data_IF_670608168513
#
_entry.id   IF_670608168513
#
_cell.length_a   1.000
_cell.length_b   1.000
_cell.length_c   1.000
_cell.angle_alpha   90.00
_cell.angle_beta   90.00
_cell.angle_gamma   90.00
#
_symmetry.space_group_name_H-M   'P 1'
#
loop_
_entity.id
_entity.type
_entity.pdbx_description
1 polymer ?
#
# COMPACT_ATOMS: atom_id res chain seq x y z
N UNK A 1 -16.39 -5.30 -29.80
CA UNK A 1 -16.82 -6.69 -29.90
C UNK A 1 -15.65 -7.34 -28.91
N UNK A 2 -16.68 -7.57 -28.09
CA UNK A 2 -15.65 -8.34 -26.72
C UNK A 2 -15.08 -9.75 -27.74
N UNK A 3 -13.72 -9.92 -27.42
CA UNK A 3 -13.27 -11.50 -27.79
C UNK A 3 -13.26 -12.72 -27.45
N UNK A 4 -14.28 -12.81 -25.95
CA UNK A 4 -14.01 -13.77 -25.29
C UNK A 4 -15.32 -13.96 -25.41
N UNK A 5 -15.97 -15.84 -25.22
CA UNK A 5 -17.34 -15.98 -25.42
C UNK A 5 -17.31 -17.02 -24.14
N UNK A 6 -18.02 -15.96 -22.83
CA UNK A 6 -17.68 -17.02 -21.54
C UNK A 6 -19.01 -17.38 -20.59
N UNK A 7 -18.97 -18.27 -19.79
CA UNK A 7 -20.67 -18.40 -18.58
C UNK A 7 -19.88 -18.09 -17.46
N UNK A 8 -20.32 -17.20 -16.92
CA UNK A 8 -20.09 -17.27 -15.47
C UNK A 8 -21.39 -18.42 -14.64
N UNK A 9 -20.16 -18.33 -14.05
CA UNK A 9 -20.63 -19.57 -12.95
C UNK A 9 -20.61 -19.56 -11.60
N UNK A 10 -21.10 -19.86 -10.65
CA UNK A 10 -21.00 -19.65 -8.86
C UNK A 10 -20.47 -20.71 -8.50
N UNK A 11 -19.08 -20.45 -7.84
CA UNK A 11 -18.47 -21.78 -7.09
C UNK A 11 -18.46 -21.56 -5.87
N UNK A 12 -18.83 -22.36 -4.97
CA UNK A 12 -18.99 -22.31 -3.31
C UNK A 12 -17.07 -22.24 -2.98
N UNK A 13 -16.97 -21.94 -1.79
CA UNK A 13 -15.61 -21.27 -1.82
C UNK A 13 -15.08 -22.79 -1.38
N UNK A 14 -15.42 -23.40 -0.61
CA UNK A 14 -14.82 -25.15 -0.25
C UNK A 14 -14.57 -25.73 -1.52
N UNK A 15 -15.49 -25.32 -2.91
CA UNK A 15 -15.30 -26.37 -4.43
C UNK A 15 -13.89 -25.41 -5.03
N UNK A 16 -13.53 -24.32 -4.47
CA UNK A 16 -12.95 -23.24 -5.00
C UNK A 16 -11.00 -23.53 -5.35
N UNK A 17 -10.75 -25.04 -5.13
CA UNK A 17 -9.61 -25.44 -5.29
C UNK A 17 -8.52 -24.90 -6.06
N UNK A 18 -9.20 -24.81 -6.98
CA UNK A 18 -8.26 -24.34 -8.19
C UNK A 18 -7.36 -23.21 -8.31
N UNK A 19 -8.62 -22.41 -7.92
CA UNK A 19 -8.36 -20.58 -8.23
C UNK A 19 -7.14 -20.60 -6.81
N UNK A 20 -7.91 -21.07 -5.73
CA UNK A 20 -6.85 -21.02 -4.41
C UNK A 20 -5.45 -21.34 -4.20
N UNK A 21 -5.05 -23.05 -4.53
CA UNK A 21 -3.96 -23.42 -5.46
C UNK A 21 -3.30 -22.36 -6.22
N UNK A 22 -3.78 -22.04 -7.04
CA UNK A 22 -2.89 -21.25 -8.25
C UNK A 22 -2.94 -19.56 -7.67
N UNK A 23 -3.48 -18.75 -6.95
CA UNK A 23 -3.59 -17.31 -6.82
C UNK A 23 -2.29 -18.00 -5.25
N UNK A 24 -2.15 -18.74 -4.75
CA UNK A 24 -0.89 -19.18 -3.68
C UNK A 24 -0.25 -20.22 -4.19
N UNK A 25 0.38 -20.47 -5.32
CA UNK A 25 1.69 -21.27 -5.57
C UNK A 25 2.72 -20.02 -5.87
N UNK A 26 3.44 -20.32 -5.21
CA UNK A 26 4.77 -19.34 -5.36
C UNK A 26 5.19 -19.82 -6.45
N UNK A 27 6.23 -19.33 -7.47
CA UNK A 27 6.69 -19.58 -8.33
C UNK A 27 8.24 -19.87 -8.43
N UNK A 28 8.41 -21.10 -8.43
CA UNK A 28 9.80 -21.85 -8.30
C UNK A 28 11.24 -21.11 -9.04
N UNK A 29 11.00 -19.78 -9.49
CA UNK A 29 11.56 -19.27 -10.40
C UNK A 29 12.34 -18.46 -9.53
N UNK A 30 13.38 -18.35 -9.60
CA UNK A 30 14.25 -17.13 -8.75
C UNK A 30 13.88 -15.45 -9.16
N UNK A 31 13.53 -14.62 -8.22
CA UNK A 31 13.43 -13.45 -8.13
C UNK A 31 13.58 -12.76 -9.27
N UNK A 32 12.79 -12.37 -10.39
CA UNK A 32 13.41 -11.78 -11.71
C UNK A 32 13.29 -9.92 -11.52
N UNK A 33 15.05 -9.94 -11.77
CA UNK A 33 15.15 -8.69 -11.66
C UNK A 33 14.22 -7.25 -13.11
N UNK A 34 13.29 -7.82 -13.71
CA UNK A 34 11.88 -7.62 -14.17
C UNK A 34 11.07 -6.75 -13.83
N UNK A 35 10.64 -7.83 -12.58
CA UNK A 35 9.43 -7.03 -11.78
C UNK A 35 9.78 -6.21 -10.61
N UNK A 36 11.49 -5.83 -10.71
CA UNK A 36 12.10 -4.56 -9.95
C UNK A 36 11.89 -3.56 -10.36
N UNK A 37 12.44 -3.59 -11.91
CA UNK A 37 12.50 -2.70 -12.30
C UNK A 37 10.65 -2.21 -12.68
N UNK A 38 9.85 -2.69 -13.01
CA UNK A 38 8.77 -2.88 -12.75
C UNK A 38 7.72 -1.74 -11.50
N UNK A 39 8.19 -2.48 -10.67
CA UNK A 39 8.17 -2.01 -9.07
C UNK A 39 8.68 -0.41 -9.06
N UNK A 40 9.76 -0.53 -9.35
CA UNK A 40 10.36 1.05 -9.14
C UNK A 40 9.97 1.84 -10.52
N UNK A 41 9.51 1.39 -11.44
CA UNK A 41 9.32 2.57 -12.47
C UNK A 41 7.67 3.07 -11.78
N UNK A 42 6.82 2.23 -11.30
CA UNK A 42 5.26 2.30 -10.68
C UNK A 42 5.48 3.11 -9.52
N UNK A 43 6.25 3.05 -8.78
CA UNK A 43 7.05 3.98 -7.66
C UNK A 43 7.20 5.48 -8.32
N UNK A 44 8.05 5.20 -9.22
CA UNK A 44 8.66 6.59 -9.75
C UNK A 44 7.35 7.86 -10.49
N UNK A 45 6.46 6.70 -11.24
CA UNK A 45 5.46 7.36 -11.61
C UNK A 45 4.27 7.93 -10.55
N UNK A 46 4.15 6.87 -8.97
CA UNK A 46 3.41 7.97 -8.55
C UNK A 46 3.64 9.04 -7.71
N UNK A 47 5.53 8.91 -7.88
CA UNK A 47 6.19 9.87 -6.59
C UNK A 47 6.28 11.13 -7.73
N UNK A 48 6.45 11.27 -9.03
CA UNK A 48 6.54 12.20 -10.04
C UNK A 48 5.11 12.70 -10.51
N UNK A 49 4.04 11.95 -10.49
CA UNK A 49 2.50 12.38 -10.42
C UNK A 49 2.35 13.58 -9.35
N UNK A 50 2.95 13.47 -8.46
CA UNK A 50 2.32 14.33 -7.23
C UNK A 50 2.55 15.77 -7.63
N UNK A 51 1.45 16.58 -7.36
CA UNK A 51 1.39 18.07 -7.42
C UNK A 51 1.92 18.84 -6.71
N UNK A 52 2.86 18.30 -6.70
CA UNK A 52 3.74 19.11 -5.49
C UNK A 52 5.47 19.22 -5.94
N UNK A 53 6.02 20.18 -5.39
CA UNK A 53 7.42 20.43 -6.30
C UNK A 53 8.03 19.73 -5.27
N UNK A 54 9.46 19.13 -5.68
CA UNK A 54 10.46 18.61 -4.41
C UNK A 54 10.48 19.30 -3.45
N UNK A 55 10.87 20.64 -3.27
CA UNK A 55 10.64 21.37 -1.93
C UNK A 55 9.30 21.20 -0.83
N UNK A 56 8.10 21.27 -1.89
CA UNK A 56 7.41 21.02 -0.71
C UNK A 56 7.59 19.77 -0.36
N UNK A 57 7.69 18.68 -1.15
CA UNK A 57 7.55 17.17 -0.81
C UNK A 57 8.72 17.18 0.40
N UNK A 58 10.31 18.12 0.53
CA UNK A 58 10.73 17.77 1.74
C UNK A 58 10.24 18.61 2.84
N UNK A 59 9.76 19.80 2.70
CA UNK A 59 8.85 20.16 3.94
C UNK A 59 7.67 19.30 4.03
N UNK A 60 6.90 18.69 3.62
CA UNK A 60 6.13 17.70 4.44
C UNK A 60 6.58 16.61 4.80
N UNK A 61 8.30 16.21 4.39
CA UNK A 61 8.75 14.95 4.97
C UNK A 61 9.16 15.41 6.68
N UNK A 62 9.74 16.35 6.58
CA UNK A 62 10.34 17.30 7.87
C UNK A 62 8.98 17.53 8.75
N UNK A 63 7.46 18.10 8.51
CA UNK A 63 6.79 18.39 9.29
C UNK A 63 6.44 16.53 9.61
N UNK A 64 5.82 16.01 8.88
CA UNK A 64 5.66 14.30 8.87
C UNK A 64 6.38 13.86 9.94
N UNK A 65 7.98 13.80 9.94
CA UNK A 65 8.74 13.67 10.97
C UNK A 65 8.50 14.11 12.17
N UNK A 66 8.01 15.18 12.32
CA UNK A 66 7.66 15.79 13.92
C UNK A 66 6.40 15.65 14.28
N UNK A 67 5.19 15.59 13.61
CA UNK A 67 4.07 14.85 13.78
C UNK A 67 3.65 13.38 14.74
N UNK A 68 3.60 13.76 15.92
CA UNK A 68 3.07 12.40 16.60
C UNK A 68 2.11 11.67 16.09
N UNK A 69 1.62 11.62 14.95
CA UNK A 69 0.18 10.96 14.54
C UNK A 69 0.79 10.26 13.43
N UNK A 70 1.65 10.54 12.72
CA UNK A 70 2.50 10.47 11.41
C UNK A 70 3.89 9.58 11.52
N UNK A 71 4.88 9.81 13.09
CA UNK A 71 5.79 8.92 13.59
C UNK A 71 5.01 7.57 13.83
N UNK A 72 3.99 7.54 14.69
CA UNK A 72 3.08 6.57 15.14
C UNK A 72 2.55 5.28 13.72
N UNK A 73 1.90 6.35 13.20
CA UNK A 73 1.55 5.54 12.09
C UNK A 73 2.60 4.67 11.10
N UNK A 74 3.50 5.77 11.10
CA UNK A 74 5.12 5.17 9.59
C UNK A 74 5.04 3.88 10.72
N UNK A 75 5.41 3.94 12.37
CA UNK A 75 5.94 3.26 13.11
C UNK A 75 5.25 1.58 13.10
N UNK A 76 3.52 2.00 12.86
CA UNK A 76 2.96 0.52 12.12
C UNK A 76 2.85 0.07 10.97
N UNK A 77 3.44 0.84 10.30
CA UNK A 77 3.86 0.74 8.85
C UNK A 77 4.80 -0.21 8.58
N UNK A 78 5.90 0.41 9.62
CA UNK A 78 7.04 -0.14 9.30
C UNK A 78 7.53 -1.74 10.21
N UNK A 79 6.41 -1.64 11.41
CA UNK A 79 6.55 -2.77 12.27
C UNK A 79 5.14 -3.87 12.21
N UNK A 80 4.27 -3.46 11.14
CA UNK A 80 3.19 -3.97 11.56
C UNK A 80 1.95 -2.83 12.91
N UNK A 81 0.56 -3.26 12.39
CA UNK A 81 -0.47 -2.85 12.82
C UNK A 81 -0.53 -3.72 14.62
N UNK A 82 -1.01 -2.80 15.45
CA UNK A 82 -1.38 -3.92 16.63
C UNK A 82 -2.70 -3.97 16.22
N UNK A 83 -3.50 -4.78 17.61
CA UNK A 83 -4.82 -5.13 17.08
C UNK A 83 -5.68 -3.90 17.27
N UNK A 84 -6.94 -4.00 16.50
CA UNK A 84 -7.96 -2.79 16.84
C UNK A 84 -7.97 -1.84 18.15
N UNK A 85 -8.11 -2.73 19.40
CA UNK A 85 -7.87 -2.43 20.52
C UNK A 85 -7.20 -1.56 21.32
N UNK A 86 -5.55 -2.15 20.76
CA UNK A 86 -4.17 -1.73 21.03
C UNK A 86 -3.71 -0.28 19.97
N UNK A 87 -4.39 0.29 18.89
CA UNK A 87 -4.10 1.15 18.15
C UNK A 87 -4.37 2.59 18.97
N UNK A 88 -3.34 2.89 19.20
CA UNK A 88 -3.55 4.31 19.62
C UNK A 88 -4.67 5.59 19.35
N UNK A 89 -5.00 6.31 20.26
CA UNK A 89 -6.08 7.41 19.84
C UNK A 89 -5.97 8.07 18.87
N UNK A 90 -4.78 8.77 18.86
CA UNK A 90 -4.37 9.69 17.42
C UNK A 90 -4.49 8.64 15.99
N UNK A 91 -4.19 7.30 16.18
CA UNK A 91 -4.22 6.54 14.93
C UNK A 91 -5.73 5.77 14.78
N UNK A 92 -6.31 6.18 15.54
CA UNK A 92 -7.94 5.10 15.60
C UNK A 92 -8.54 5.63 14.27
N UNK A 93 -7.91 7.09 13.50
CA UNK A 93 -9.38 7.19 12.55
C UNK A 93 -8.79 6.72 10.93
N UNK A 94 -7.72 6.42 10.70
CA UNK A 94 -6.80 5.86 10.20
C UNK A 94 -6.71 4.27 9.92
N UNK A 95 -7.93 3.62 11.23
CA UNK A 95 -7.12 2.06 11.13
C UNK A 95 -8.10 1.32 9.98
N UNK A 96 -9.49 1.83 9.71
CA UNK A 96 -10.23 1.25 8.47
C UNK A 96 -9.78 1.15 7.29
N UNK A 97 -8.26 2.32 6.79
CA UNK A 97 -7.87 2.49 5.63
C UNK A 97 -6.48 2.21 6.39
N UNK A 98 -5.82 1.11 6.87
CA UNK A 98 -4.61 0.63 7.37
C UNK A 98 -3.49 0.03 6.34
N UNK A 99 -4.36 -0.29 5.44
CA UNK A 99 -3.93 -1.36 4.23
C UNK A 99 -3.78 -0.70 3.20
N UNK A 100 -4.19 0.52 2.82
CA UNK A 100 -4.17 1.83 2.24
C UNK A 100 -2.83 2.19 2.14
N UNK A 101 -1.88 2.56 3.55
CA UNK A 101 -1.16 3.19 4.84
C UNK A 101 0.20 2.26 4.17
N UNK A 102 1.07 3.68 3.71
CA UNK A 102 2.36 3.49 3.20
C UNK A 102 3.40 4.23 3.33
N UNK A 103 4.75 4.07 3.73
CA UNK A 103 5.66 4.35 3.57
C UNK A 103 6.43 4.74 2.01
N UNK A 104 6.50 5.80 1.49
CA UNK A 104 7.32 5.88 0.00
C UNK A 104 8.03 7.25 0.06
N UNK A 105 9.49 6.71 -0.64
CA UNK A 105 10.49 7.77 0.04
C UNK A 105 10.58 8.58 0.74
N UNK A 106 10.10 8.00 1.97
CA UNK A 106 10.00 9.02 3.31
C UNK A 106 8.87 9.63 3.56
N UNK A 107 8.07 9.49 2.95
CA UNK A 107 6.62 10.56 2.97
C UNK A 107 5.75 9.30 3.76
N UNK A 108 5.08 9.46 4.30
CA UNK A 108 3.69 8.70 4.81
C UNK A 108 2.59 9.06 3.70
N UNK A 109 2.00 7.84 3.09
CA UNK A 109 1.29 8.20 2.13
C UNK A 109 -0.23 7.16 2.35
N UNK A 110 -1.54 7.40 1.66
CA UNK A 110 -2.71 6.70 1.85
C UNK A 110 -3.20 6.32 0.42
N UNK A 111 -2.87 5.38 -0.39
CA UNK A 111 -2.73 5.16 -1.66
C UNK A 111 -2.06 5.62 -2.86
N UNK A 112 -2.47 6.63 -3.61
CA UNK A 112 -1.19 7.68 -3.98
C UNK A 112 -1.67 9.53 -3.71
N UNK A 113 -2.31 9.38 -2.32
CA UNK A 113 -2.11 10.60 -1.77
C UNK A 113 -1.44 10.71 -0.42
N UNK A 114 -0.58 11.90 -0.07
CA UNK A 114 0.15 12.17 0.75
C UNK A 114 -0.92 12.78 2.17
N UNK A 115 -0.17 11.83 3.05
CA UNK A 115 -1.00 12.21 4.45
C UNK A 115 -0.93 13.67 5.44
N UNK A 116 -1.89 14.43 5.07
CA UNK A 116 -1.32 15.61 5.61
C UNK A 116 -1.04 15.63 7.13
N UNK A 117 0.20 15.99 7.72
CA UNK A 117 -0.16 16.55 9.59
C UNK A 117 -0.68 16.99 10.09
N UNK A 118 -1.33 17.23 11.15
CA UNK A 118 -1.66 18.14 11.87
C UNK A 118 -1.20 19.32 12.59
#
# INVERSE_FOLDING_TARGET
MMKFSYTIVHIPGNELFAADALSRNPQKVPYRRELEAEIDAFIQMITSSLPASSRRLDELRAVQLKDETCQKLTDYVLKGYPSKKEVDTLCAPYWQNRYEISVQDGLLMRGCRIIIPN
#
